data_IF_393983717667
#
_entry.id   IF_393983717667
#
_cell.length_a   1.000
_cell.length_b   1.000
_cell.length_c   1.000
_cell.angle_alpha   90.00
_cell.angle_beta   90.00
_cell.angle_gamma   90.00
#
_symmetry.space_group_name_H-M   'P 1'
#
loop_
_entity.id
_entity.type
_entity.pdbx_description
1 polymer ?
#
# COMPACT_ATOMS: atom_id res chain seq x y z
N UNK A 1 25.79 6.22 2.04
CA UNK A 1 24.74 6.13 1.32
C UNK A 1 23.88 5.77 1.82
N UNK A 2 23.61 4.88 1.83
CA UNK A 2 22.32 3.75 1.78
C UNK A 2 21.45 4.25 3.29
N UNK A 3 22.18 4.97 4.58
CA UNK A 3 21.44 4.68 5.44
C UNK A 3 20.55 6.66 4.95
N UNK A 4 20.95 7.18 3.94
CA UNK A 4 20.81 8.12 3.59
C UNK A 4 19.78 8.03 2.95
N UNK A 5 19.76 7.24 2.02
CA UNK A 5 18.87 6.98 0.91
C UNK A 5 17.32 6.36 1.31
N UNK A 6 17.75 5.71 2.63
CA UNK A 6 16.44 5.42 3.79
C UNK A 6 15.92 6.07 4.17
N UNK A 7 16.60 6.94 4.89
CA UNK A 7 16.18 8.52 5.67
C UNK A 7 15.11 9.34 4.53
N UNK A 8 15.68 9.35 3.67
CA UNK A 8 15.04 10.10 2.62
C UNK A 8 13.44 9.65 2.15
N UNK A 9 13.93 8.01 1.86
CA UNK A 9 12.24 7.31 1.50
C UNK A 9 11.51 7.31 2.89
N UNK A 10 11.92 6.97 3.80
CA UNK A 10 11.17 7.19 5.27
C UNK A 10 10.71 8.56 5.45
N UNK A 11 10.75 9.62 5.38
CA UNK A 11 10.64 10.77 5.46
C UNK A 11 9.46 10.88 4.03
N UNK A 12 9.97 10.63 3.18
CA UNK A 12 8.97 11.06 2.12
C UNK A 12 7.74 9.81 2.29
N UNK A 13 7.91 8.73 2.79
CA UNK A 13 6.84 7.81 2.86
C UNK A 13 5.53 8.47 4.50
N UNK A 14 6.94 9.07 4.95
CA UNK A 14 5.55 9.92 6.73
C UNK A 14 4.74 11.15 5.92
N UNK A 15 5.23 11.46 5.60
CA UNK A 15 5.36 12.82 4.23
C UNK A 15 3.70 12.03 3.44
N UNK A 16 3.70 11.24 3.01
CA UNK A 16 2.64 10.71 2.18
C UNK A 16 1.82 10.02 3.26
N UNK A 17 1.63 9.11 3.81
CA UNK A 17 1.10 8.73 5.21
C UNK A 17 0.35 10.22 5.79
N UNK A 18 0.94 11.32 6.31
CA UNK A 18 0.40 11.95 6.68
C UNK A 18 -1.04 12.97 5.60
N UNK A 19 -0.23 13.45 4.68
CA UNK A 19 -1.37 13.71 3.64
C UNK A 19 -2.42 13.43 3.20
N UNK A 20 -2.47 11.75 3.63
CA UNK A 20 -3.22 10.88 2.82
C UNK A 20 -4.28 10.09 4.53
N UNK A 21 -3.76 10.64 5.52
CA UNK A 21 -4.83 9.77 6.46
C UNK A 21 -6.58 10.20 6.68
N UNK A 22 -6.53 11.01 5.37
CA UNK A 22 -8.28 11.16 5.81
C UNK A 22 -8.38 10.56 4.54
N UNK A 23 -7.27 9.70 3.84
CA UNK A 23 -7.88 8.67 2.34
C UNK A 23 -9.31 8.37 2.60
N UNK A 24 -9.85 8.39 1.52
CA UNK A 24 -11.66 7.97 0.93
C UNK A 24 -11.03 6.75 0.32
N UNK A 25 -9.82 6.58 -0.23
CA UNK A 25 -9.33 5.09 -0.94
C UNK A 25 -7.87 5.06 -0.61
N UNK A 26 -7.58 3.88 -0.56
CA UNK A 26 -6.00 3.02 -0.04
C UNK A 26 -5.12 3.54 -1.90
N UNK A 27 -6.03 3.41 -2.86
CA UNK A 27 -5.29 4.23 -4.08
C UNK A 27 -4.86 5.01 -3.96
N UNK A 28 -5.05 6.29 -3.49
CA UNK A 28 -4.49 7.34 -3.89
C UNK A 28 -3.21 7.21 -2.85
N UNK A 29 -3.21 7.10 -1.77
CA UNK A 29 -1.86 6.37 -1.15
C UNK A 29 -0.56 5.55 -1.91
N UNK A 30 -0.78 4.90 -2.61
CA UNK A 30 -0.24 3.97 -3.38
C UNK A 30 -0.10 4.68 -4.94
N UNK A 31 -0.70 5.56 -5.27
CA UNK A 31 -0.64 6.42 -6.54
C UNK A 31 0.54 7.33 -6.33
N UNK A 32 0.55 8.09 -5.18
CA UNK A 32 1.41 9.15 -4.30
C UNK A 32 2.90 8.50 -4.16
N UNK A 33 2.93 7.67 -3.85
CA UNK A 33 3.67 6.77 -3.60
C UNK A 33 4.56 6.00 -5.19
N UNK A 34 3.73 5.64 -5.93
CA UNK A 34 4.55 5.08 -7.42
C UNK A 34 4.60 6.54 -8.50
N UNK A 35 4.01 7.64 -7.96
CA UNK A 35 4.40 8.41 -9.00
C UNK A 35 5.53 9.44 -8.33
N UNK A 36 6.26 9.27 -7.27
CA UNK A 36 7.21 9.66 -6.14
C UNK A 36 8.39 9.12 -7.26
N UNK A 37 8.16 7.32 -7.08
CA UNK A 37 9.30 6.30 -7.66
C UNK A 37 9.48 6.64 -9.19
N UNK A 38 8.22 7.44 -9.61
CA UNK A 38 8.42 7.58 -11.38
C UNK A 38 9.80 8.74 -11.79
N UNK A 39 9.02 9.78 -10.23
CA UNK A 39 9.89 11.10 -10.86
C UNK A 39 11.67 10.95 -10.33
N UNK A 40 11.74 10.19 -9.76
CA UNK A 40 12.90 9.51 -9.37
C UNK A 40 13.59 8.38 -9.61
N UNK A 41 13.45 7.96 -11.05
CA UNK A 41 13.08 6.77 -11.23
C UNK A 41 14.95 6.06 -11.67
N UNK A 42 15.75 7.09 -11.49
CA UNK A 42 17.54 6.55 -11.69
C UNK A 42 17.85 6.51 -10.32
N UNK A 43 17.23 7.52 -9.23
CA UNK A 43 17.37 6.83 -7.64
C UNK A 43 16.71 5.55 -7.18
N UNK A 44 15.60 5.23 -7.34
CA UNK A 44 15.14 3.95 -7.46
C UNK A 44 15.78 2.27 -7.97
N UNK A 45 16.17 2.88 -9.15
CA UNK A 45 16.87 1.83 -9.98
C UNK A 45 17.97 1.40 -8.96
N UNK A 46 18.85 2.57 -8.75
CA UNK A 46 20.32 2.52 -8.18
C UNK A 46 20.13 1.83 -7.11
N UNK A 47 18.94 2.05 -5.81
CA UNK A 47 19.12 1.76 -4.57
C UNK A 47 18.27 0.01 -4.91
N UNK A 48 17.68 -0.22 -6.22
CA UNK A 48 17.17 -1.58 -6.21
C UNK A 48 18.37 -2.57 -6.63
N UNK A 49 18.92 -2.11 -7.52
CA UNK A 49 19.69 -2.85 -7.74
C UNK A 49 21.37 -2.86 -7.02
N UNK A 50 21.41 -1.84 -6.66
CA UNK A 50 22.95 -1.55 -5.63
C UNK A 50 22.90 -1.88 -4.54
N UNK A 51 22.01 -1.53 -3.93
CA UNK A 51 21.37 -2.14 -2.73
C UNK A 51 20.65 -3.59 -2.50
N UNK A 52 19.93 -3.95 -1.03
CA UNK A 52 19.55 -5.42 -1.06
C UNK A 52 18.48 -5.08 -1.58
N UNK A 53 18.04 -5.70 -2.68
CA UNK A 53 16.76 -5.99 -3.02
C UNK A 53 15.79 -6.01 -1.81
N UNK A 54 16.25 -7.35 -0.32
CA UNK A 54 15.86 -7.65 0.19
C UNK A 54 14.92 -6.51 1.22
N UNK A 55 16.12 -5.43 1.38
CA UNK A 55 16.22 -4.03 1.79
C UNK A 55 14.08 -2.91 1.23
N UNK A 56 14.58 -3.19 -0.17
CA UNK A 56 13.58 -2.12 -1.17
C UNK A 56 12.60 -3.75 -0.56
N UNK A 57 12.30 -4.67 -0.68
CA UNK A 57 11.20 -5.35 -0.52
C UNK A 57 10.82 -5.06 1.17
N UNK A 58 11.48 -5.09 1.76
CA UNK A 58 11.03 -5.10 3.20
C UNK A 58 10.16 -3.45 3.07
N UNK A 59 10.69 -2.74 2.42
CA UNK A 59 10.45 -0.88 2.69
C UNK A 59 9.26 -1.14 1.98
N UNK A 60 8.92 -1.62 0.69
CA UNK A 60 7.40 -1.82 0.11
C UNK A 60 6.74 -2.55 0.90
N UNK A 61 6.98 -3.63 1.84
CA UNK A 61 6.14 -4.01 2.66
C UNK A 61 5.75 -3.46 3.88
N UNK A 62 6.51 -2.82 3.99
CA UNK A 62 6.22 -1.50 5.55
C UNK A 62 5.54 -0.23 5.13
N UNK A 63 5.42 0.10 3.94
CA UNK A 63 4.73 1.19 3.59
C UNK A 63 3.24 0.10 3.45
N UNK A 64 2.98 -0.34 2.31
CA UNK A 64 1.75 -0.70 1.40
C UNK A 64 0.88 -1.75 3.82
N UNK A 65 1.60 -2.46 3.92
CA UNK A 65 1.24 -2.81 5.27
C UNK A 65 0.47 -1.66 6.34
N UNK A 66 1.54 -0.49 5.99
CA UNK A 66 0.91 0.58 6.70
C UNK A 66 -0.51 1.49 6.09
N UNK A 67 -0.40 1.65 4.76
CA UNK A 67 -1.52 2.28 4.27
C UNK A 67 -2.79 1.07 4.33
N UNK A 68 -2.71 -0.09 4.39
CA UNK A 68 -3.45 -1.13 4.41
C UNK A 68 -4.65 -1.09 5.75
N UNK A 69 -3.17 -1.09 6.76
CA UNK A 69 -3.73 -0.52 8.32
C UNK A 69 -4.45 -0.02 7.90
N UNK A 70 -4.14 1.62 7.78
CA UNK A 70 -5.17 2.67 8.03
C UNK A 70 -6.05 2.09 7.48
N UNK A 71 -6.54 2.13 6.17
CA UNK A 71 -7.69 2.02 5.64
C UNK A 71 -8.39 0.89 6.29
N UNK A 72 -7.97 -0.39 6.22
CA UNK A 72 -8.64 -1.66 7.20
C UNK A 72 -9.21 -1.40 8.31
N UNK A 73 -8.65 -0.17 9.49
CA UNK A 73 -8.85 -0.10 10.02
C UNK A 73 -10.34 1.15 10.02
N UNK A 74 -10.43 1.75 9.12
CA UNK A 74 -11.44 2.67 8.95
C UNK A 74 -12.52 2.51 8.40
N UNK A 75 -12.53 1.30 7.87
CA UNK A 75 -13.42 0.34 6.83
C UNK A 75 -13.94 -0.60 8.11
N UNK A 76 -13.60 -1.02 8.89
CA UNK A 76 -14.02 -1.52 10.03
C UNK A 76 -14.87 -1.13 10.60
N UNK A 77 -14.28 0.40 11.51
CA UNK A 77 -15.26 1.19 12.32
C UNK A 77 -16.51 1.28 11.80
N UNK A 78 -16.61 1.49 10.37
CA UNK A 78 -17.81 1.66 9.40
C UNK A 78 -18.88 0.73 9.73
N UNK A 79 -18.04 -0.62 9.70
CA UNK A 79 -18.83 -2.02 9.28
C UNK A 79 -19.66 -2.33 10.72
N UNK A 80 -18.43 -2.46 11.98
CA UNK A 80 -18.82 -2.30 13.37
C UNK A 80 -20.33 -1.70 13.49
N UNK A 81 -20.11 -0.06 13.31
CA UNK A 81 -21.18 0.89 13.46
C UNK A 81 -22.45 -0.11 13.09
N UNK A 82 -22.22 -0.13 11.65
CA UNK A 82 -23.70 -0.14 10.81
C UNK A 82 -24.09 -1.70 10.81
N UNK A 83 -23.35 -2.77 11.72
CA UNK A 83 -23.72 -4.22 11.68
C UNK A 83 -24.16 -4.21 13.12
N UNK A 84 -23.55 -3.41 14.14
CA UNK A 84 -23.56 -4.03 15.40
C UNK A 84 -22.86 -4.85 15.84
N UNK A 85 -21.68 -5.35 15.14
CA UNK A 85 -21.08 -6.56 15.17
C UNK A 85 -19.61 -6.17 15.67
N UNK A 86 -18.49 -7.30 15.54
CA UNK A 86 -17.12 -6.63 16.08
C UNK A 86 -16.68 -7.83 14.84
N UNK A 87 -15.17 -7.18 14.10
CA UNK A 87 -14.46 -7.70 13.60
C UNK A 87 -13.55 -7.78 14.10
N UNK A 88 -13.11 -9.06 14.45
CA UNK A 88 -11.85 -9.70 15.25
C UNK A 88 -10.52 -8.88 14.49
N UNK A 89 -9.26 -8.55 15.55
CA UNK A 89 -8.35 -8.05 14.99
C UNK A 89 -6.94 -9.34 14.24
N UNK A 90 -7.41 -10.16 14.21
CA UNK A 90 -7.21 -11.43 13.31
C UNK A 90 -7.50 -11.50 11.79
N UNK A 91 -8.92 -11.23 11.92
CA UNK A 91 -9.31 -10.91 10.26
C UNK A 91 -8.93 -9.96 9.59
N UNK A 92 -8.97 -8.54 10.68
CA UNK A 92 -8.25 -7.43 10.11
C UNK A 92 -7.64 -8.13 9.44
N UNK A 93 -5.64 -8.19 10.42
CA UNK A 93 -4.93 -8.66 10.02
C UNK A 93 -4.54 -8.93 8.81
N UNK A 94 -5.60 -10.56 8.66
CA UNK A 94 -5.63 -11.02 7.13
C UNK A 94 -5.93 -10.37 6.36
N UNK A 95 -6.82 -9.88 6.57
CA UNK A 95 -7.21 -8.40 5.51
C UNK A 95 -6.17 -7.83 5.01
N UNK A 96 -5.49 -7.45 5.70
CA UNK A 96 -4.12 -6.19 5.42
C UNK A 96 -3.31 -6.78 5.00
N UNK A 97 -2.73 -8.21 5.43
CA UNK A 97 -1.62 -9.24 4.82
C UNK A 97 -1.91 -9.43 3.12
N UNK A 98 -2.62 -9.99 3.29
CA UNK A 98 -3.21 -9.96 1.60
C UNK A 98 -3.27 -9.51 0.62
N UNK A 99 -4.15 -7.88 0.83
CA UNK A 99 -3.46 -6.81 0.09
C UNK A 99 -2.56 -6.27 0.14
N UNK A 100 -1.78 -6.21 1.32
CA UNK A 100 0.06 -5.92 1.49
C UNK A 100 0.86 -6.52 0.75
N UNK A 101 0.84 -7.81 0.46
CA UNK A 101 1.63 -9.04 -0.41
C UNK A 101 0.91 -9.05 -1.76
N UNK A 102 -0.24 -8.76 -2.47
CA UNK A 102 -0.73 -8.65 -3.60
C UNK A 102 -0.40 -7.12 -3.91
N UNK A 103 -0.78 -5.90 -3.40
CA UNK A 103 0.52 -4.95 -3.98
C UNK A 103 1.23 -4.64 -4.34
N UNK A 104 2.44 -5.14 -3.21
CA UNK A 104 3.51 -5.36 -3.41
C UNK A 104 4.33 -5.79 -4.20
N UNK A 105 3.63 -7.01 -4.59
CA UNK A 105 3.86 -8.09 -5.72
C UNK A 105 3.36 -7.43 -7.23
N UNK A 106 2.59 -6.70 -7.13
CA UNK A 106 2.15 -6.10 -8.06
C UNK A 106 3.25 -5.04 -8.51
N UNK A 107 4.01 -4.09 -7.42
CA UNK A 107 4.73 -3.43 -7.52
C UNK A 107 5.66 -4.01 -7.93
N UNK A 108 6.27 -4.84 -7.47
CA UNK A 108 7.92 -5.58 -7.96
C UNK A 108 7.69 -5.90 -8.85
N UNK A 109 7.01 -6.33 -9.51
CA UNK A 109 6.56 -6.92 -10.98
C UNK A 109 6.76 -5.84 -12.20
N UNK A 110 6.40 -4.20 -11.34
CA UNK A 110 6.37 -3.23 -12.20
C UNK A 110 7.79 -2.31 -12.28
N UNK A 111 8.17 -2.50 -11.33
CA UNK A 111 9.79 -2.81 -11.36
C UNK A 111 10.92 -3.03 -12.23
N UNK A 112 10.39 -4.84 -12.01
CA UNK A 112 11.17 -5.99 -12.82
C UNK A 112 10.81 -5.71 -14.00
N UNK A 113 9.97 -5.03 -14.76
CA UNK A 113 9.82 -4.22 -16.05
C UNK A 113 9.98 -3.47 -16.41
N UNK A 114 10.56 -2.25 -16.00
CA UNK A 114 11.41 -1.44 -16.44
C UNK A 114 10.64 -0.15 -16.19
N UNK A 115 9.59 0.07 -14.78
CA UNK A 115 8.42 1.50 -14.72
C UNK A 115 8.04 1.57 -16.09
N UNK A 116 7.38 0.66 -16.86
CA UNK A 116 7.19 1.05 -18.33
C UNK A 116 5.51 1.34 -18.50
N UNK A 117 4.71 0.53 -17.61
CA UNK A 117 3.22 1.22 -17.60
C UNK A 117 3.25 2.16 -16.80
N UNK A 118 2.02 3.56 -16.88
CA UNK A 118 1.61 3.73 -16.16
C UNK A 118 1.04 3.16 -14.48
N UNK A 119 1.92 3.53 -13.58
CA UNK A 119 1.46 3.12 -12.12
C UNK A 119 0.05 3.46 -11.78
N UNK A 120 -0.25 4.68 -12.00
CA UNK A 120 -1.27 5.26 -12.05
C UNK A 120 -2.92 4.55 -12.51
N UNK A 121 -2.73 4.15 -13.68
CA UNK A 121 -3.73 3.48 -14.18
C UNK A 121 -3.68 2.10 -13.81
N UNK A 122 -2.56 1.41 -13.46
CA UNK A 122 -2.94 -0.11 -13.07
C UNK A 122 -3.60 0.03 -11.51
N UNK A 123 -3.04 1.11 -10.76
CA UNK A 123 -3.64 1.14 -9.33
C UNK A 123 -4.88 1.53 -9.49
N UNK A 124 -5.66 2.45 -10.56
CA UNK A 124 -7.00 2.56 -10.22
C UNK A 124 -7.72 1.11 -10.90
N UNK A 125 -7.08 0.60 -12.07
CA UNK A 125 -7.98 -0.44 -12.37
C UNK A 125 -7.78 -1.40 -11.47
N UNK A 126 -6.90 -1.87 -10.73
CA UNK A 126 -6.81 -2.95 -9.49
C UNK A 126 -8.70 -2.46 -8.58
N UNK A 127 -8.24 -1.06 -8.19
CA UNK A 127 -9.20 -0.40 -7.94
C UNK A 127 -11.15 -0.39 -8.12
N UNK A 128 -10.99 -0.59 -9.57
CA UNK A 128 -12.37 -0.56 -10.26
C UNK A 128 -12.51 -2.25 -10.12
N UNK A 129 -11.29 -3.28 -10.09
CA UNK A 129 -11.82 -4.62 -10.32
C UNK A 129 -12.71 -4.73 -8.85
N UNK A 130 -11.38 -4.84 -7.83
CA UNK A 130 -11.87 -4.81 -6.45
C UNK A 130 -12.53 -4.15 -5.43
N UNK A 131 -13.69 -3.13 -6.36
CA UNK A 131 -13.96 -1.93 -5.45
C UNK A 131 -15.43 -2.87 -4.59
N UNK A 132 -15.58 -2.33 -3.29
CA UNK A 132 -15.73 -2.83 -2.66
C UNK A 132 -15.92 -3.88 -1.62
N UNK A 133 -14.57 -4.63 -2.24
CA UNK A 133 -13.99 -5.94 -1.95
C UNK A 133 -13.70 -6.08 -0.31
N UNK A 134 -13.16 -5.27 0.20
CA UNK A 134 -12.68 -5.41 1.63
C UNK A 134 -13.64 -4.98 2.71
N UNK A 135 -14.72 -3.84 2.09
CA UNK A 135 -15.63 -3.63 3.20
C UNK A 135 -16.72 -4.77 3.19
N UNK A 136 -16.89 -5.49 1.93
CA UNK A 136 -17.36 -6.98 2.02
C UNK A 136 -16.99 -8.26 2.83
N UNK A 137 -15.84 -8.05 2.40
CA UNK A 137 -14.78 -9.02 3.01
C UNK A 137 -14.94 -8.74 5.24
N UNK A 138 -14.91 -7.57 5.34
CA UNK A 138 -14.96 -7.75 6.81
C UNK A 138 -16.28 -7.67 7.13
N UNK A 139 -17.47 -7.50 6.56
CA UNK A 139 -18.88 -7.33 6.61
C UNK A 139 -19.28 -8.98 6.54
N UNK A 140 -18.27 -9.69 6.35
CA UNK A 140 -18.90 -11.04 6.13
C UNK A 140 -17.84 -11.82 7.20
N UNK A 141 -16.98 -11.27 7.90
CA UNK A 141 -16.43 -12.25 9.30
C UNK A 141 -16.93 -11.23 10.54
N UNK A 142 -17.81 -10.09 9.98
CA UNK A 142 -18.53 -9.47 11.56
C UNK A 142 -19.47 -10.17 12.37
N UNK A 143 -19.03 -10.34 14.06
CA UNK A 143 -19.61 -11.14 14.60
C UNK A 143 -19.90 -10.72 16.14
#
# INVERSE_FOLDING_TARGET
ITALLEHILNADVERVLSQHLDMDSWEDGFISAARFALENKRLVYHIYNSVSRERVERYLYSIAGEVMRLYVSRITEQVEHAAHKKVFPEDQKMVVDFYKFALVGMILDWLNTGMKKDPEGLIRRVGEIFHGNIEAALTRVAR
#
